data_IF_588909736344
#
_entry.id   IF_588909736344
#
_cell.length_a   1.000
_cell.length_b   1.000
_cell.length_c   1.000
_cell.angle_alpha   90.00
_cell.angle_beta   90.00
_cell.angle_gamma   90.00
#
_symmetry.space_group_name_H-M   'P 1'
#
loop_
_entity.id
_entity.type
_entity.pdbx_description
1 polymer ?
#
# COMPACT_ATOMS: atom_id res chain seq x y z
N UNK A 1 -3.02 -9.41 -7.41
CA UNK A 1 -3.67 -8.89 -6.03
C UNK A 1 -2.68 -8.78 -4.90
N UNK A 2 -2.22 -10.09 -4.98
CA UNK A 2 -0.65 -9.98 -3.38
C UNK A 2 0.29 -9.34 -3.45
N UNK A 3 0.51 -8.62 -4.96
CA UNK A 3 1.92 -7.23 -4.60
C UNK A 3 0.93 -6.30 -4.31
N UNK A 4 0.23 -5.46 -4.64
CA UNK A 4 -0.38 -4.19 -3.69
C UNK A 4 -0.59 -4.02 -2.93
N UNK A 5 -0.94 -5.59 -1.90
CA UNK A 5 -1.32 -5.84 -0.70
C UNK A 5 -0.13 -5.75 0.19
N UNK A 6 1.08 -6.25 -0.47
CA UNK A 6 2.70 -6.77 0.24
C UNK A 6 3.00 -5.51 0.49
N UNK A 7 2.81 -4.76 -1.09
CA UNK A 7 3.55 -3.31 -1.11
C UNK A 7 3.15 -2.14 -0.25
N UNK A 8 1.70 -2.01 -0.29
CA UNK A 8 1.13 -1.49 1.18
C UNK A 8 1.38 -1.53 2.68
N UNK A 9 2.05 -3.05 2.57
CA UNK A 9 1.44 -3.13 4.24
C UNK A 9 3.35 -2.80 4.54
N UNK A 10 3.71 -3.18 3.32
CA UNK A 10 5.27 -2.69 4.17
C UNK A 10 5.27 -1.30 3.71
N UNK A 11 4.86 -0.30 3.08
CA UNK A 11 5.06 0.82 3.26
C UNK A 11 4.57 1.99 4.66
N UNK A 12 3.36 1.05 4.84
CA UNK A 12 2.66 1.21 6.14
C UNK A 12 3.46 0.93 7.16
N UNK A 13 4.11 -0.60 6.97
CA UNK A 13 5.01 -0.85 7.93
C UNK A 13 6.00 0.38 8.53
N UNK A 14 6.52 0.95 7.45
CA UNK A 14 7.92 1.55 7.25
C UNK A 14 7.67 3.13 7.50
N UNK A 15 6.82 3.26 7.47
CA UNK A 15 5.82 4.98 7.90
C UNK A 15 6.04 4.71 9.50
N UNK A 16 4.89 3.81 10.30
CA UNK A 16 4.87 3.52 11.26
C UNK A 16 6.08 3.02 12.12
N UNK A 17 7.49 3.04 11.68
CA UNK A 17 8.45 2.68 12.25
C UNK A 17 8.55 1.15 12.48
N UNK A 18 7.40 0.43 11.87
CA UNK A 18 7.44 -1.25 12.63
C UNK A 18 8.67 -1.88 11.22
N UNK A 19 8.68 -2.93 11.98
CA UNK A 19 9.16 -4.42 10.95
C UNK A 19 7.78 -4.83 10.70
N UNK A 20 8.54 -5.86 9.87
CA UNK A 20 7.14 -7.28 9.13
C UNK A 20 7.33 -7.54 10.14
N UNK A 21 8.32 -8.64 11.00
CA UNK A 21 8.40 -9.21 12.20
C UNK A 21 7.50 -8.52 13.21
N UNK A 22 7.05 -7.25 13.38
CA UNK A 22 6.99 -6.58 14.87
C UNK A 22 5.37 -6.45 14.41
N UNK A 23 4.66 -6.37 13.30
CA UNK A 23 3.49 -6.80 12.69
C UNK A 23 2.84 -8.39 12.68
N UNK A 24 3.77 -9.17 12.24
CA UNK A 24 3.61 -10.77 12.65
C UNK A 24 3.38 -10.99 14.12
N UNK A 25 3.74 -10.37 15.06
CA UNK A 25 3.92 -10.61 16.62
C UNK A 25 3.11 -10.28 16.96
N UNK A 26 2.44 -8.82 16.64
CA UNK A 26 1.00 -8.34 17.10
C UNK A 26 -0.09 -9.07 16.46
N UNK A 27 0.01 -9.84 15.20
CA UNK A 27 -1.17 -10.52 14.84
C UNK A 27 -0.79 -12.15 15.31
N UNK A 28 -0.09 -12.40 15.99
CA UNK A 28 0.24 -13.62 16.95
C UNK A 28 0.53 -14.83 15.45
N UNK A 29 1.15 -14.65 14.48
CA UNK A 29 1.90 -15.26 13.59
C UNK A 29 3.17 -15.38 13.61
N UNK A 30 4.14 -15.61 12.68
CA UNK A 30 5.68 -16.24 12.36
C UNK A 30 5.66 -14.89 11.26
N UNK A 31 6.96 -14.22 10.75
CA UNK A 31 7.11 -13.49 10.06
C UNK A 31 6.98 -14.33 8.53
N UNK A 32 7.31 -15.56 8.66
CA UNK A 32 7.27 -16.55 7.27
C UNK A 32 5.56 -16.36 6.91
N UNK A 33 4.77 -17.26 7.64
CA UNK A 33 3.29 -17.10 7.54
C UNK A 33 2.70 -15.37 6.99
N UNK A 34 2.84 -14.41 7.65
CA UNK A 34 2.72 -13.06 7.08
C UNK A 34 3.12 -12.80 5.92
N UNK A 35 4.36 -13.06 5.46
CA UNK A 35 5.25 -13.22 4.09
C UNK A 35 4.16 -13.88 3.05
N UNK A 36 4.01 -15.11 3.43
CA UNK A 36 3.07 -15.96 2.63
C UNK A 36 1.59 -15.66 2.49
N UNK A 37 1.21 -15.53 3.42
CA UNK A 37 0.26 -14.87 2.90
C UNK A 37 -0.29 -13.37 2.63
N UNK A 38 0.84 -12.26 2.47
CA UNK A 38 1.19 -11.37 1.80
C UNK A 38 1.31 -11.29 0.00
N UNK A 39 2.42 -12.40 0.22
CA UNK A 39 2.47 -12.85 -1.52
C UNK A 39 1.42 -13.81 -1.73
N UNK A 40 0.44 -14.58 -1.55
CA UNK A 40 -0.23 -15.59 -1.77
C UNK A 40 -1.83 -14.93 -1.90
N UNK A 41 -2.87 -16.11 -1.68
CA UNK A 41 -4.11 -15.79 -1.11
C UNK A 41 -4.49 -15.24 0.41
N UNK A 42 -4.30 -14.24 0.16
CA UNK A 42 -4.81 -13.43 1.62
C UNK A 42 -6.35 -13.33 1.66
N UNK A 43 -6.90 -14.00 3.13
CA UNK A 43 -8.21 -14.18 3.23
C UNK A 43 -8.61 -13.29 3.82
N UNK A 44 -9.90 -12.90 3.61
CA UNK A 44 -10.68 -11.24 4.02
C UNK A 44 -10.08 -10.64 5.73
N UNK A 45 -10.31 -12.15 6.18
CA UNK A 45 -10.28 -12.04 7.71
C UNK A 45 -8.77 -11.39 8.27
N UNK A 46 -7.91 -12.39 7.31
CA UNK A 46 -6.49 -11.95 7.73
C UNK A 46 -6.12 -10.53 7.14
N UNK A 47 -6.64 -9.97 6.12
CA UNK A 47 -6.46 -9.19 5.61
C UNK A 47 -6.84 -7.70 6.90
N UNK A 48 -8.32 -8.11 7.46
CA UNK A 48 -8.76 -7.21 8.46
C UNK A 48 -7.39 -7.01 9.74
N UNK A 49 -7.22 -8.10 9.91
CA UNK A 49 -6.21 -8.25 11.40
C UNK A 49 -5.30 -7.78 10.96
N UNK A 50 -5.06 -7.61 10.07
CA UNK A 50 -3.37 -7.32 9.07
C UNK A 50 -3.82 -5.14 9.60
N UNK A 51 -5.03 -4.85 9.15
CA UNK A 51 -5.20 -3.85 9.40
C UNK A 51 -6.11 -3.14 10.63
N UNK A 52 -5.73 -4.17 11.48
CA UNK A 52 -6.23 -3.97 12.73
C UNK A 52 -4.70 -3.73 13.75
N UNK A 53 -3.82 -4.56 13.30
CA UNK A 53 -2.45 -4.47 13.83
C UNK A 53 -1.91 -2.64 13.27
N UNK A 54 -2.21 -2.27 12.28
CA UNK A 54 -1.61 -1.49 12.07
C UNK A 54 -2.23 0.09 12.18
N UNK A 55 -3.49 -0.33 12.45
CA UNK A 55 -4.48 0.96 12.87
C UNK A 55 -4.89 1.62 11.54
N UNK A 56 -5.14 0.80 10.93
CA UNK A 56 -5.26 1.71 9.32
C UNK A 56 -6.82 0.58 9.30
N UNK A 57 -7.53 1.48 7.47
CA UNK A 57 -8.52 0.64 7.54
C UNK A 57 -8.47 -0.09 6.53
N UNK A 58 -9.16 -1.00 6.81
CA UNK A 58 -8.92 -2.12 5.16
C UNK A 58 -8.55 -1.69 4.03
N UNK A 59 -9.65 -0.70 3.59
CA UNK A 59 -9.35 -0.06 2.04
C UNK A 59 -7.92 0.92 2.14
N UNK A 60 -7.31 1.00 3.23
CA UNK A 60 -5.56 1.53 3.26
C UNK A 60 -4.76 0.41 2.58
N UNK A 61 -5.10 -0.81 2.92
CA UNK A 61 -4.30 -1.62 2.42
C UNK A 61 -4.24 -1.89 0.83
N UNK A 62 -5.32 -1.29 0.08
CA UNK A 62 -5.55 -1.67 -1.24
C UNK A 62 -5.28 -0.08 -2.02
N UNK A 63 -5.03 1.16 -1.22
CA UNK A 63 -5.12 2.34 -1.89
C UNK A 63 -3.60 2.43 -3.06
N UNK A 64 -3.72 3.43 -3.87
CA UNK A 64 -2.24 3.61 -4.43
C UNK A 64 -1.01 3.88 -3.90
N UNK A 65 -0.05 3.39 -3.90
CA UNK A 65 1.13 3.74 -3.44
C UNK A 65 1.13 5.50 -3.61
N UNK A 66 2.55 6.00 -2.56
CA UNK A 66 2.57 7.51 -3.10
C UNK A 66 3.26 7.84 -4.45
N UNK A 67 3.72 6.83 -4.39
CA UNK A 67 4.66 6.85 -5.78
C UNK A 67 3.82 6.15 -7.17
N UNK A 68 3.29 6.56 -7.40
CA UNK A 68 1.55 6.76 -8.78
C UNK A 68 2.84 7.34 -9.69
N UNK A 69 2.44 6.15 -10.77
CA UNK A 69 2.91 6.31 -12.20
C UNK A 69 1.66 6.28 -13.16
N UNK A 70 1.83 7.26 -14.47
CA UNK A 70 0.35 7.25 -15.56
C UNK A 70 -0.06 8.17 -15.84
N UNK A 71 -0.54 8.36 -16.64
CA UNK A 71 -0.90 9.18 -17.54
C UNK A 71 -2.00 10.20 -17.63
N UNK A 72 -1.83 11.54 -17.57
CA UNK A 72 -3.24 12.07 -17.82
C UNK A 72 -3.66 13.15 -18.73
N UNK A 73 -4.55 12.89 -19.44
CA UNK A 73 -4.91 13.82 -20.79
C UNK A 73 -5.18 15.04 -20.69
N UNK A 74 -5.31 16.32 -20.90
CA UNK A 74 -5.43 17.44 -20.16
C UNK A 74 -5.49 18.50 -21.39
N UNK A 75 -6.38 19.19 -22.43
CA UNK A 75 -7.03 19.51 -23.60
C UNK A 75 -5.82 19.20 -24.62
N UNK A 76 -6.09 17.93 -24.80
CA UNK A 76 -5.30 17.16 -26.20
C UNK A 76 -3.86 16.58 -26.08
N UNK A 77 -3.21 17.03 -24.34
CA UNK A 77 -2.01 16.57 -24.29
C UNK A 77 -1.98 15.60 -23.21
N UNK A 78 -0.95 14.91 -23.29
CA UNK A 78 -0.90 14.13 -22.24
C UNK A 78 -0.01 14.04 -21.66
N UNK A 79 0.13 14.39 -20.24
CA UNK A 79 1.13 14.36 -19.15
C UNK A 79 1.39 13.06 -18.45
N UNK A 80 2.83 12.52 -18.38
CA UNK A 80 3.30 11.77 -17.56
C UNK A 80 3.30 11.70 -16.46
N UNK A 81 3.25 11.05 -15.45
CA UNK A 81 4.11 11.42 -13.60
C UNK A 81 4.05 9.89 -12.95
N UNK A 82 5.13 10.31 -11.99
CA UNK A 82 5.57 9.12 -11.56
C UNK A 82 5.38 9.08 -9.90
N UNK A 83 4.72 10.28 -9.53
CA UNK A 83 5.08 10.17 -8.05
C UNK A 83 3.61 11.08 -7.75
N UNK A 84 3.29 10.87 -6.68
CA UNK A 84 1.89 11.83 -6.48
C UNK A 84 2.14 13.19 -6.72
N UNK A 85 3.43 13.43 -5.50
CA UNK A 85 3.59 14.98 -6.38
C UNK A 85 3.92 15.55 -7.31
N UNK A 86 4.30 14.99 -8.11
CA UNK A 86 4.05 15.23 -9.78
C UNK A 86 2.66 15.13 -10.14
N UNK A 87 2.06 14.39 -9.66
CA UNK A 87 0.10 14.47 -9.93
C UNK A 87 0.08 15.67 -9.87
N UNK A 88 0.14 16.00 -8.14
CA UNK A 88 -0.17 17.43 -7.85
C UNK A 88 -0.18 19.11 -8.24
N UNK A 89 1.31 18.74 -9.02
CA UNK A 89 2.10 19.64 -9.21
C UNK A 89 1.22 20.02 -10.80
N UNK A 90 0.96 18.64 -11.72
CA UNK A 90 -0.30 18.26 -13.06
C UNK A 90 -1.32 19.15 -12.38
N UNK A 91 -1.77 18.76 -11.19
CA UNK A 91 -3.45 19.31 -11.21
C UNK A 91 -3.44 20.59 -10.94
N UNK A 92 -2.48 21.17 -10.14
CA UNK A 92 -2.42 22.34 -9.43
C UNK A 92 -1.74 23.61 -10.50
N UNK A 93 -1.36 23.43 -11.90
CA UNK A 93 -0.56 23.92 -12.75
C UNK A 93 -1.90 24.89 -13.85
N UNK A 94 -1.72 25.62 -13.57
CA UNK A 94 -2.58 26.70 -14.74
C UNK A 94 -2.31 27.24 -15.83
#
# INVERSE_FOLDING_TARGET
>A
MGKILAENVRRICKEQGKQMKDLASDMGIDPASLTRALNGNCRLDTMQKIATALGVSLKSLFEPLDDIEGFIRVQGKVYQFNSREELNKLLNKK
#
